data_IF_575510063594
#
_entry.id   IF_575510063594
#
_cell.length_a   1.000
_cell.length_b   1.000
_cell.length_c   1.000
_cell.angle_alpha   90.00
_cell.angle_beta   90.00
_cell.angle_gamma   90.00
#
_symmetry.space_group_name_H-M   'P 1'
#
loop_
_entity.id
_entity.type
_entity.pdbx_description
1 polymer ?
#
# COMPACT_ATOMS: atom_id res chain seq x y z
N UNK A 1 13.66 -10.83 -11.74
CA UNK A 1 13.61 -10.26 -11.04
C UNK A 1 12.31 -9.28 -11.30
N UNK A 2 11.11 -8.86 -10.78
CA UNK A 2 10.27 -8.14 -11.20
C UNK A 2 11.04 -7.09 -10.25
N UNK A 3 11.02 -5.76 -11.43
CA UNK A 3 11.26 -4.39 -11.14
C UNK A 3 9.99 -4.12 -10.14
N UNK A 4 10.11 -3.65 -9.09
CA UNK A 4 9.19 -3.03 -7.91
C UNK A 4 8.79 -1.13 -8.86
N UNK A 5 7.64 -0.93 -8.12
CA UNK A 5 7.54 0.91 -8.37
C UNK A 5 7.32 1.51 -7.43
N UNK A 6 7.57 2.72 -7.51
CA UNK A 6 7.63 3.76 -6.81
C UNK A 6 6.52 5.03 -6.83
N UNK A 7 5.51 5.07 -6.03
CA UNK A 7 4.73 6.08 -6.10
C UNK A 7 4.71 7.09 -4.82
N UNK A 8 5.05 8.34 -5.39
CA UNK A 8 5.34 9.32 -4.49
C UNK A 8 3.73 10.04 -4.35
N UNK A 9 3.14 10.11 -3.13
CA UNK A 9 1.60 10.59 -2.89
C UNK A 9 2.16 11.57 -2.17
N UNK A 10 0.69 12.65 -2.58
CA UNK A 10 0.41 13.77 -1.14
C UNK A 10 -1.20 13.54 -0.65
N UNK A 11 -1.00 13.47 0.43
CA UNK A 11 -1.75 13.00 1.75
C UNK A 11 -2.38 13.94 2.55
N UNK A 12 -3.45 13.77 3.29
CA UNK A 12 -4.16 15.03 4.28
C UNK A 12 -3.45 14.54 5.68
N UNK A 13 -3.12 15.82 6.42
CA UNK A 13 -2.38 15.02 7.78
C UNK A 13 -3.73 14.08 8.60
N UNK A 14 -2.89 13.10 9.25
CA UNK A 14 -3.84 12.19 9.59
C UNK A 14 -3.95 10.89 9.11
N UNK A 15 -3.97 11.03 7.86
CA UNK A 15 -4.41 10.14 7.27
C UNK A 15 -3.81 8.38 6.97
N UNK A 16 -4.61 7.74 6.88
CA UNK A 16 -4.23 6.36 7.17
C UNK A 16 -3.64 5.78 5.94
N UNK A 17 -2.83 4.36 6.16
CA UNK A 17 -2.26 3.28 5.11
C UNK A 17 -3.55 2.77 4.33
N UNK A 18 -4.64 2.70 4.29
CA UNK A 18 -5.72 2.76 3.36
C UNK A 18 -6.28 3.70 2.72
N UNK A 19 -6.23 4.93 3.64
CA UNK A 19 -5.94 6.33 2.53
C UNK A 19 -4.75 6.08 1.58
N UNK A 20 -3.53 5.73 1.91
CA UNK A 20 -2.49 6.06 1.30
C UNK A 20 -2.15 5.09 0.16
N UNK A 21 -3.09 3.96 0.13
CA UNK A 21 -3.09 3.24 -1.14
C UNK A 21 -4.32 3.26 -1.65
N UNK A 22 -5.73 3.95 -1.38
CA UNK A 22 -6.38 4.61 -2.84
C UNK A 22 -5.88 5.90 -3.48
N UNK A 23 -4.73 6.71 -3.10
CA UNK A 23 -4.48 7.53 -3.86
C UNK A 23 -3.92 6.47 -4.44
N UNK A 24 -2.86 5.45 -4.73
CA UNK A 24 -1.99 5.06 -5.47
C UNK A 24 -2.72 4.28 -6.19
N UNK A 25 -4.22 3.98 -6.06
CA UNK A 25 -5.07 3.30 -6.56
C UNK A 25 -5.64 4.64 -7.83
N UNK A 26 -5.92 5.52 -7.14
CA UNK A 26 -6.24 6.65 -8.02
C UNK A 26 -5.21 6.87 -9.51
N UNK A 27 -3.62 7.20 -8.53
CA UNK A 27 -2.87 7.48 -9.79
C UNK A 27 -2.43 6.09 -11.05
N UNK A 28 -2.42 5.16 -10.30
CA UNK A 28 -2.36 4.08 -11.24
C UNK A 28 -3.74 4.45 -12.50
N UNK A 29 -5.20 3.88 -11.93
CA UNK A 29 -6.48 4.48 -12.58
C UNK A 29 -6.19 5.39 -13.60
N UNK A 30 -5.62 6.76 -13.38
CA UNK A 30 -5.02 7.46 -14.53
C UNK A 30 -4.03 7.60 -15.25
N UNK A 31 -2.92 6.46 -15.26
CA UNK A 31 -1.82 6.06 -15.90
C UNK A 31 -1.66 4.51 -15.65
N UNK A 32 -2.11 3.63 -16.33
CA UNK A 32 -2.30 2.13 -15.98
C UNK A 32 -1.00 1.52 -16.87
N UNK A 33 -0.58 2.09 -17.60
CA UNK A 33 1.20 1.78 -17.55
C UNK A 33 2.11 1.18 -16.51
N UNK A 34 1.87 2.49 -15.46
CA UNK A 34 2.15 2.44 -14.01
C UNK A 34 2.08 1.44 -13.25
N UNK A 35 1.11 0.65 -13.20
CA UNK A 35 0.47 -0.89 -12.69
C UNK A 35 1.37 -1.60 -12.96
N UNK A 36 2.41 -2.30 -11.84
CA UNK A 36 3.35 -3.76 -11.88
C UNK A 36 2.22 -4.77 -12.06
N UNK A 37 0.75 -4.64 -11.63
CA UNK A 37 0.10 -5.46 -11.80
C UNK A 37 -1.05 -5.53 -13.01
N UNK A 38 -1.19 -6.72 -13.64
CA UNK A 38 -2.36 -7.01 -14.29
C UNK A 38 -3.45 -6.15 -13.25
N UNK A 39 -4.25 -5.45 -13.90
CA UNK A 39 -5.03 -4.70 -13.04
C UNK A 39 -6.30 -5.10 -14.01
N UNK A 40 -7.17 -5.92 -13.62
CA UNK A 40 -8.26 -6.79 -14.67
C UNK A 40 -9.25 -7.43 -14.21
N UNK A 41 -10.67 -7.24 -14.90
CA UNK A 41 -11.35 -7.41 -14.11
C UNK A 41 -11.07 -9.70 -13.99
N UNK A 42 -11.70 -9.72 -12.89
CA UNK A 42 -12.10 -10.91 -12.30
C UNK A 42 -10.42 -11.72 -12.15
N UNK A 43 -9.49 -10.66 -11.92
CA UNK A 43 -8.42 -11.30 -10.98
C UNK A 43 -8.13 -10.19 -9.83
N UNK A 44 -7.60 -8.97 -9.94
CA UNK A 44 -7.19 -7.77 -8.96
C UNK A 44 -7.66 -6.61 -9.86
N UNK A 45 -8.69 -5.58 -9.12
CA UNK A 45 -9.04 -4.61 -9.16
C UNK A 45 -8.18 -3.73 -8.74
N UNK A 46 -7.50 -3.22 -7.99
CA UNK A 46 -6.50 -2.38 -7.37
C UNK A 46 -5.45 -2.70 -6.50
N UNK A 47 -4.58 -1.94 -5.52
CA UNK A 47 -3.99 -2.36 -4.92
C UNK A 47 -4.17 -2.36 -3.46
N UNK A 48 -5.49 -1.66 -2.94
CA UNK A 48 -5.91 -1.50 -1.71
C UNK A 48 -6.86 -2.91 -1.81
N UNK A 49 -7.25 -3.42 -2.73
CA UNK A 49 -7.28 -4.87 -2.59
C UNK A 49 -6.73 -6.17 -2.48
N UNK A 50 -5.60 -5.69 -3.07
CA UNK A 50 -4.23 -6.78 -2.87
C UNK A 50 -3.80 -6.81 -1.64
N UNK A 51 -3.96 -5.60 -0.57
CA UNK A 51 -3.17 -5.06 0.70
C UNK A 51 -3.85 -5.81 1.62
N UNK A 52 -5.06 -5.29 1.85
CA UNK A 52 -5.81 -4.80 3.12
C UNK A 52 -7.23 -5.49 3.08
N UNK A 53 -7.87 -6.04 3.48
CA UNK A 53 -8.93 -6.20 3.92
C UNK A 53 -9.94 -5.47 4.81
N UNK A 54 -11.15 -4.90 4.03
CA UNK A 54 -11.79 -3.69 4.82
C UNK A 54 -12.57 -4.25 5.57
N UNK A 55 -12.97 -5.62 5.88
CA UNK A 55 -13.90 -6.28 6.77
C UNK A 55 -13.14 -6.41 8.23
N UNK A 56 -12.47 -7.18 7.98
CA UNK A 56 -11.71 -7.24 9.07
C UNK A 56 -11.17 -6.41 9.64
N UNK A 57 -10.60 -5.65 9.04
CA UNK A 57 -9.39 -4.02 8.96
C UNK A 57 -8.29 -4.81 9.23
N UNK A 58 -7.80 -5.36 8.35
CA UNK A 58 -6.34 -6.26 8.37
C UNK A 58 -5.77 -5.66 7.40
N UNK A 59 -4.49 -6.27 7.25
CA UNK A 59 -3.28 -6.17 6.19
C UNK A 59 -3.70 -7.71 5.55
N UNK A 60 -3.35 -8.75 4.60
CA UNK A 60 -3.37 -9.94 4.29
C UNK A 60 -1.87 -10.55 5.16
N UNK A 61 -1.82 -11.63 5.19
CA UNK A 61 -1.26 -12.18 6.21
C UNK A 61 0.62 -12.67 5.42
N UNK A 62 0.13 -12.61 3.62
CA UNK A 62 1.19 -12.51 2.65
C UNK A 62 1.85 -11.72 2.15
N UNK A 63 1.62 -10.41 2.96
CA UNK A 63 2.04 -8.99 3.06
C UNK A 63 2.81 -8.29 3.67
N UNK A 64 4.42 -8.29 3.09
CA UNK A 64 5.67 -8.08 4.20
C UNK A 64 5.29 -6.42 3.67
N UNK A 65 5.30 -6.13 4.98
CA UNK A 65 5.03 -4.34 5.28
C UNK A 65 6.53 -3.17 6.19
N UNK A 66 7.14 -2.99 5.41
CA UNK A 66 8.35 -1.72 5.93
C UNK A 66 8.08 -0.77 5.84
N UNK A 67 7.57 -0.29 7.21
CA UNK A 67 7.25 1.10 7.21
C UNK A 67 7.66 2.23 8.57
N UNK A 68 8.81 3.28 7.58
CA UNK A 68 9.61 4.17 8.87
C UNK A 68 9.33 5.53 8.38
N UNK A 69 9.11 6.13 9.42
CA UNK A 69 9.02 7.49 9.31
C UNK A 69 10.92 7.98 8.58
N UNK A 70 10.39 9.33 8.52
CA UNK A 70 12.55 10.06 8.32
C UNK A 70 13.32 10.27 9.30
N UNK A 71 12.62 9.58 10.60
CA UNK A 71 13.54 9.61 11.77
C UNK A 71 13.60 7.86 12.01
N UNK A 72 13.44 7.21 11.23
CA UNK A 72 13.41 5.83 11.47
C UNK A 72 12.31 5.14 13.02
N UNK A 73 11.34 6.30 12.95
CA UNK A 73 9.92 5.69 13.81
C UNK A 73 9.06 4.22 13.49
N UNK A 74 8.85 3.77 14.25
CA UNK A 74 8.35 2.53 13.86
C UNK A 74 7.03 2.41 13.36
N UNK A 75 5.84 2.27 12.08
CA UNK A 75 4.75 2.26 11.91
C UNK A 75 4.20 0.97 11.96
N UNK A 76 3.56 1.00 12.94
CA UNK A 76 2.63 -0.61 13.48
C UNK A 76 1.44 -0.80 12.38
N UNK A 77 1.87 -0.59 11.12
CA UNK A 77 0.89 -0.54 10.13
C UNK A 77 -0.07 -2.13 9.73
N UNK A 78 0.69 -3.25 10.09
CA UNK A 78 0.36 -4.19 10.26
C UNK A 78 -0.86 -4.40 11.15
N UNK A 79 -0.35 -4.33 12.47
CA UNK A 79 -0.72 -3.84 13.79
C UNK A 79 -2.53 -3.41 13.65
N UNK A 80 -2.29 -2.13 13.16
CA UNK A 80 -3.14 -1.15 13.22
C UNK A 80 -3.36 -0.55 11.80
N UNK A 81 -3.79 -0.82 10.70
CA UNK A 81 -4.12 -0.25 9.98
C UNK A 81 -4.63 1.11 9.46
N UNK A 82 -5.20 1.77 10.52
CA UNK A 82 -5.66 3.28 10.74
C UNK A 82 -4.23 3.86 11.72
N UNK A 83 -3.16 3.00 11.88
CA UNK A 83 -2.33 3.88 12.12
C UNK A 83 -2.14 5.55 11.28
N UNK A 84 -2.30 6.29 11.71
CA UNK A 84 -1.84 8.07 11.21
C UNK A 84 -0.74 7.82 10.57
N UNK A 85 -0.25 7.99 9.16
CA UNK A 85 1.22 7.68 8.57
C UNK A 85 1.83 8.71 9.44
N UNK A 86 3.36 9.06 9.17
CA UNK A 86 3.82 9.72 9.58
C UNK A 86 4.77 10.81 8.40
N UNK A 87 4.33 12.06 8.49
CA UNK A 87 4.97 12.41 6.66
C UNK A 87 6.09 12.55 6.68
N UNK A 88 6.25 12.18 5.34
CA UNK A 88 7.86 12.25 4.85
C UNK A 88 8.46 10.97 5.19
N UNK A 89 7.41 9.82 5.19
CA UNK A 89 7.72 8.58 5.89
C UNK A 89 8.18 7.76 4.12
N UNK A 90 8.92 6.65 4.39
CA UNK A 90 9.13 5.64 3.19
C UNK A 90 8.08 4.17 3.47
N UNK A 91 7.02 3.76 2.44
CA UNK A 91 6.50 2.33 2.97
C UNK A 91 6.98 1.44 2.03
N UNK A 92 7.44 0.37 1.72
CA UNK A 92 7.80 -0.68 1.23
C UNK A 92 7.16 -1.49 1.70
N UNK A 93 5.97 -2.19 0.23
CA UNK A 93 5.09 -3.25 0.82
C UNK A 93 6.04 -4.15 -0.32
N UNK A 94 5.79 -5.43 -0.23
CA UNK A 94 6.21 -6.31 -0.55
C UNK A 94 4.97 -7.46 -0.51
N UNK A 95 4.59 -8.02 -1.73
CA UNK A 95 3.73 -9.38 -1.61
C UNK A 95 4.31 -10.97 -1.86
N UNK A 96 4.26 -11.46 -1.00
CA UNK A 96 4.95 -12.55 -0.96
C UNK A 96 3.93 -13.93 -1.57
N UNK A 97 3.99 -13.90 -2.95
CA UNK A 97 2.86 -15.12 -3.65
C UNK A 97 2.85 -16.32 -3.18
N UNK A 98 3.60 -16.33 -2.04
CA UNK A 98 4.35 -18.30 -1.51
C UNK A 98 4.73 -18.51 -2.54
N UNK A 99 5.71 -19.12 -2.30
CA UNK A 99 6.30 -20.87 -3.12
C UNK A 99 5.10 -21.96 -2.56
#
# INVERSE_FOLDING_TARGET
>A
MSQGESFRIEIQDGATFPEALAVVDKQVKNNPEKSIFPLSEGYIHNYLQLVWNPQTNKIYEDIGIMAYGPHKEFMPLHDNPDFSLIPNSEIAIQIDPGC
#
